data_IF_693045586778
#
_entry.id   IF_693045586778
#
_cell.length_a   1.000
_cell.length_b   1.000
_cell.length_c   1.000
_cell.angle_alpha   90.00
_cell.angle_beta   90.00
_cell.angle_gamma   90.00
#
_symmetry.space_group_name_H-M   'P 1'
#
loop_
_entity.id
_entity.type
_entity.pdbx_description
1 polymer ?
#
# COMPACT_ATOMS: atom_id res chain seq x y z
N UNK A 1 -11.49 -25.69 -23.08
CA UNK A 1 -12.07 -24.29 -21.89
C UNK A 1 -11.81 -24.08 -20.98
N UNK A 2 -12.14 -25.11 -19.82
CA UNK A 2 -12.31 -24.66 -18.50
C UNK A 2 -11.12 -24.82 -17.98
N UNK A 3 -9.86 -25.35 -18.32
CA UNK A 3 -8.47 -25.38 -18.40
C UNK A 3 -7.92 -23.72 -18.79
N UNK A 4 -8.93 -23.39 -19.44
CA UNK A 4 -7.90 -22.17 -20.01
C UNK A 4 -8.00 -21.00 -19.54
N UNK A 5 -9.86 -21.05 -18.66
CA UNK A 5 -10.18 -20.06 -17.53
C UNK A 5 -9.39 -19.80 -16.34
N UNK A 6 -9.13 -21.48 -15.96
CA UNK A 6 -8.40 -21.66 -14.24
C UNK A 6 -7.18 -21.22 -14.84
N UNK A 7 -6.21 -21.46 -16.27
CA UNK A 7 -5.07 -20.75 -16.24
C UNK A 7 -5.07 -19.30 -15.80
N UNK A 8 -5.96 -18.72 -16.51
CA UNK A 8 -6.34 -16.83 -16.54
C UNK A 8 -6.59 -16.29 -15.25
N UNK A 9 -6.88 -17.41 -14.66
CA UNK A 9 -7.50 -16.74 -12.96
C UNK A 9 -6.32 -16.92 -11.77
N UNK A 10 -5.23 -17.56 -12.48
CA UNK A 10 -4.06 -18.11 -11.98
C UNK A 10 -2.87 -16.98 -11.98
N UNK A 11 -3.22 -16.72 -13.37
CA UNK A 11 -2.26 -15.42 -13.63
C UNK A 11 -2.25 -14.02 -12.86
N UNK A 12 -3.95 -14.21 -12.86
CA UNK A 12 -4.58 -12.71 -12.38
C UNK A 12 -3.71 -12.92 -10.49
N UNK A 13 -4.18 -13.87 -9.93
CA UNK A 13 -3.28 -13.98 -8.80
C UNK A 13 -1.63 -13.72 -8.68
N UNK A 14 -0.98 -14.52 -9.55
CA UNK A 14 0.44 -14.11 -9.71
C UNK A 14 0.40 -12.45 -10.32
N UNK A 15 -0.51 -11.60 -10.93
CA UNK A 15 0.08 -10.04 -11.68
C UNK A 15 -0.28 -9.47 -10.20
N UNK A 16 -1.49 -9.91 -9.36
CA UNK A 16 -1.65 -9.27 -7.57
C UNK A 16 -0.45 -9.64 -6.90
N UNK A 17 0.12 -10.67 -7.05
CA UNK A 17 1.28 -10.94 -5.91
C UNK A 17 2.52 -10.07 -6.49
N UNK A 18 2.45 -10.56 -7.75
CA UNK A 18 3.84 -9.39 -8.31
C UNK A 18 3.90 -7.73 -7.55
N UNK A 19 2.60 -7.24 -7.93
CA UNK A 19 2.23 -5.97 -7.77
C UNK A 19 2.37 -5.63 -6.34
N UNK A 20 1.87 -6.43 -5.54
CA UNK A 20 2.12 -6.50 -3.41
C UNK A 20 4.01 -6.14 -3.52
N UNK A 21 4.60 -7.07 -3.97
CA UNK A 21 5.76 -6.78 -3.87
C UNK A 21 6.24 -5.69 -4.14
N UNK A 22 5.80 -5.56 -5.22
CA UNK A 22 6.46 -4.26 -5.89
C UNK A 22 6.15 -3.07 -4.95
N UNK A 23 4.97 -2.68 -4.64
CA UNK A 23 4.36 -1.72 -3.24
C UNK A 23 5.41 -1.98 -1.95
N UNK A 24 5.29 -3.25 -1.79
CA UNK A 24 6.32 -3.72 -0.30
C UNK A 24 7.46 -2.99 -0.54
N UNK A 25 8.08 -2.98 -1.83
CA UNK A 25 9.58 -2.67 -2.18
C UNK A 25 9.98 -1.07 -1.87
N UNK A 26 8.39 -0.69 -2.81
CA UNK A 26 8.90 1.09 -2.83
C UNK A 26 8.26 1.49 -1.36
N UNK A 27 7.12 1.29 -0.68
CA UNK A 27 7.54 1.38 0.32
C UNK A 27 9.12 1.09 1.58
N UNK A 28 9.46 0.09 1.18
CA UNK A 28 10.64 -0.07 2.12
C UNK A 28 11.87 1.29 1.35
N UNK A 29 11.96 1.17 0.22
CA UNK A 29 12.91 2.19 -0.65
C UNK A 29 12.68 3.65 0.13
N UNK A 30 11.42 3.87 -0.27
CA UNK A 30 11.21 4.77 -0.05
C UNK A 30 11.78 5.53 1.43
N UNK A 31 11.41 4.56 2.55
CA UNK A 31 11.57 5.15 4.24
C UNK A 31 12.98 5.12 4.77
N UNK A 32 13.68 3.64 3.60
CA UNK A 32 14.97 3.60 3.82
C UNK A 32 15.87 5.25 3.14
N UNK A 33 15.59 5.61 1.92
CA UNK A 33 15.82 6.69 1.50
C UNK A 33 15.65 7.95 2.66
N UNK A 34 14.84 8.04 3.46
CA UNK A 34 14.97 9.00 4.38
C UNK A 34 15.49 8.88 5.49
N UNK A 35 15.56 7.74 5.91
CA UNK A 35 16.81 7.18 7.36
C UNK A 35 18.10 7.47 6.98
N UNK A 36 18.74 6.89 5.37
CA UNK A 36 20.00 6.86 5.27
C UNK A 36 20.07 8.30 4.54
N UNK A 37 19.47 9.57 4.14
CA UNK A 37 19.93 10.44 3.24
C UNK A 37 20.16 10.42 1.98
N UNK A 38 19.56 9.08 1.75
CA UNK A 38 19.82 8.73 0.10
C UNK A 38 19.00 8.76 -0.92
N UNK A 39 19.59 9.67 -2.10
CA UNK A 39 18.71 10.32 -2.82
C UNK A 39 18.77 9.41 -3.93
N UNK A 40 19.68 8.53 -4.40
CA UNK A 40 19.78 7.47 -5.02
C UNK A 40 18.70 6.22 -4.92
N UNK A 41 18.29 6.17 -3.60
CA UNK A 41 17.43 5.20 -3.19
C UNK A 41 15.73 5.68 -3.65
N UNK A 42 15.49 6.87 -3.08
CA UNK A 42 14.70 7.67 -3.94
C UNK A 42 14.12 8.01 -5.07
N UNK A 43 15.29 7.99 -6.37
CA UNK A 43 15.15 7.77 -7.54
C UNK A 43 14.61 6.44 -8.31
N UNK A 44 15.03 5.12 -7.09
CA UNK A 44 14.96 4.43 -7.41
C UNK A 44 12.80 4.12 -7.29
N UNK A 45 12.71 4.79 -5.98
CA UNK A 45 11.19 4.54 -5.69
C UNK A 45 10.20 5.06 -7.06
N UNK A 46 10.91 6.24 -7.73
CA UNK A 46 9.85 6.65 -8.88
C UNK A 46 10.03 5.87 -9.85
N UNK A 47 11.05 4.99 -10.15
CA UNK A 47 11.05 3.73 -10.86
C UNK A 47 10.12 3.00 -10.84
N UNK A 48 10.03 2.44 -9.53
CA UNK A 48 9.31 1.04 -9.19
C UNK A 48 7.48 1.78 -9.35
N UNK A 49 7.38 3.15 -8.59
CA UNK A 49 5.70 3.17 -9.30
C UNK A 49 5.73 3.67 -10.29
N UNK A 50 6.02 3.98 -11.62
CA UNK A 50 5.85 3.45 -12.88
C UNK A 50 5.31 1.99 -13.31
N UNK A 51 7.05 1.11 -12.86
CA UNK A 51 6.39 -0.22 -12.97
C UNK A 51 5.08 -0.57 -12.17
N UNK A 52 4.65 -0.42 -11.35
CA UNK A 52 3.52 -0.38 -10.05
C UNK A 52 2.26 0.11 -11.31
N UNK A 53 2.32 1.13 -11.84
CA UNK A 53 1.42 1.68 -12.41
C UNK A 53 1.42 0.81 -13.84
N UNK A 54 2.44 0.44 -14.43
CA UNK A 54 2.37 -0.57 -15.81
C UNK A 54 1.12 -1.76 -15.14
N UNK A 55 2.02 -2.60 -14.05
CA UNK A 55 1.15 -3.51 -13.65
C UNK A 55 -0.05 -3.62 -13.53
N UNK A 56 -0.48 -2.09 -12.72
CA UNK A 56 -1.99 -2.18 -12.88
C UNK A 56 -2.67 -2.29 -14.07
N UNK A 57 -2.71 -1.03 -15.16
CA UNK A 57 -2.89 -1.25 -16.33
C UNK A 57 -2.88 -2.65 -16.93
N UNK A 58 -2.25 -3.48 -16.98
CA UNK A 58 -1.62 -5.17 -17.64
C UNK A 58 -2.80 -5.85 -16.86
N UNK A 59 -2.72 -5.50 -15.58
CA UNK A 59 -3.94 -6.28 -14.65
C UNK A 59 -5.12 -6.00 -14.81
N UNK A 60 -5.85 -4.47 -15.08
CA UNK A 60 -6.88 -4.71 -15.44
C UNK A 60 -7.48 -4.72 -17.13
N UNK A 61 -6.76 -4.80 -17.77
CA UNK A 61 -6.75 -5.74 -19.16
C UNK A 61 -7.10 -6.61 -19.19
N UNK A 62 -6.63 -7.90 -18.20
CA UNK A 62 -6.23 -9.03 -18.18
C UNK A 62 -7.85 -9.35 -17.51
N UNK A 63 -8.63 -8.75 -15.90
CA UNK A 63 -9.62 -8.47 -15.77
C UNK A 63 -10.84 -8.30 -16.76
N UNK A 64 -10.22 -7.36 -17.73
CA UNK A 64 -11.61 -6.82 -19.09
C UNK A 64 -11.68 -8.28 -19.81
N UNK A 65 -10.52 -8.39 -20.12
CA UNK A 65 -10.18 -9.85 -21.22
C UNK A 65 -11.41 -11.07 -20.34
N UNK A 66 -11.15 -11.26 -18.97
CA UNK A 66 -12.25 -12.35 -18.08
C UNK A 66 -13.40 -12.47 -18.27
N UNK A 67 -13.83 -10.75 -17.97
CA UNK A 67 -15.03 -10.64 -17.93
C UNK A 67 -15.69 -10.57 -19.10
N UNK A 68 -15.03 -9.93 -20.10
CA UNK A 68 -15.92 -10.07 -21.44
C UNK A 68 -15.65 -11.53 -22.30
N UNK A 69 -15.05 -12.45 -22.27
CA UNK A 69 -14.84 -13.77 -23.01
C UNK A 69 -15.14 -14.84 -22.17
N UNK A 70 -14.97 -14.71 -20.93
CA UNK A 70 -15.48 -15.93 -19.89
C UNK A 70 -17.08 -16.09 -18.91
N UNK A 71 -17.45 -14.91 -19.64
CA UNK A 71 -19.06 -14.50 -18.47
C UNK A 71 -18.76 -15.25 -17.49
N UNK A 72 -18.27 -14.83 -16.81
CA UNK A 72 -17.73 -15.53 -15.01
C UNK A 72 -19.61 -15.07 -14.05
N UNK A 73 -19.96 -16.28 -13.18
CA UNK A 73 -20.60 -15.66 -12.22
C UNK A 73 -20.71 -15.88 -10.72
N UNK A 74 -21.29 -15.44 -10.37
CA UNK A 74 -21.30 -15.15 -8.68
C UNK A 74 -19.45 -14.98 -8.32
N UNK A 75 -19.04 -16.00 -7.88
CA UNK A 75 -18.17 -16.26 -7.16
C UNK A 75 -16.78 -15.62 -8.18
N UNK A 76 -16.79 -15.93 -9.23
CA UNK A 76 -15.85 -15.27 -10.24
C UNK A 76 -15.82 -14.17 -10.28
N UNK A 77 -17.00 -13.73 -10.78
CA UNK A 77 -17.42 -12.26 -10.90
C UNK A 77 -17.12 -11.08 -9.87
N UNK A 78 -17.43 -12.08 -8.63
CA UNK A 78 -17.10 -11.22 -7.09
C UNK A 78 -15.50 -10.87 -7.56
N UNK A 79 -14.74 -12.18 -7.36
CA UNK A 79 -13.00 -12.04 -7.60
C UNK A 79 -12.69 -11.23 -8.34
N UNK A 80 -13.10 -11.12 -9.43
CA UNK A 80 -12.47 -10.48 -10.66
C UNK A 80 -12.44 -9.05 -10.12
N UNK A 81 -13.69 -8.61 -10.04
CA UNK A 81 -14.65 -6.93 -9.65
C UNK A 81 -13.56 -6.58 -8.21
N UNK A 82 -13.08 -7.30 -7.02
CA UNK A 82 -12.60 -7.26 -5.95
C UNK A 82 -11.09 -6.71 -6.80
N UNK A 83 -10.69 -8.14 -7.91
CA UNK A 83 -9.39 -7.62 -8.13
C UNK A 83 -8.78 -6.30 -8.99
N UNK A 84 -9.97 -5.69 -9.76
CA UNK A 84 -9.67 -4.51 -10.13
C UNK A 84 -9.70 -3.13 -9.43
N UNK A 85 -10.48 -3.03 -7.97
CA UNK A 85 -10.50 -2.83 -7.28
C UNK A 85 -9.10 -2.71 -6.43
N UNK A 86 -8.67 -3.69 -5.85
CA UNK A 86 -7.16 -3.67 -5.16
C UNK A 86 -6.14 -3.18 -5.96
N UNK A 87 -6.33 -3.80 -7.51
CA UNK A 87 -5.00 -3.03 -8.37
C UNK A 87 -5.06 -1.63 -8.32
N UNK A 88 -6.04 -0.97 -8.02
CA UNK A 88 -6.14 0.38 -8.02
C UNK A 88 -5.46 1.24 -6.43
N UNK A 89 -5.85 0.75 -5.35
CA UNK A 89 -5.69 0.77 -4.74
C UNK A 89 -3.84 0.50 -4.13
N UNK A 90 -3.46 -0.84 -4.70
CA UNK A 90 -2.10 -1.09 -4.47
C UNK A 90 -1.32 -0.08 -5.70
N UNK A 91 -1.90 0.67 -6.85
CA UNK A 91 -1.29 2.08 -7.71
C UNK A 91 -0.97 2.73 -6.84
N UNK A 92 -2.13 3.88 -5.56
CA UNK A 92 -2.02 4.62 -5.09
C UNK A 92 -1.04 4.43 -3.96
N UNK A 93 -0.66 3.29 -3.46
CA UNK A 93 -0.01 2.84 -2.17
C UNK A 93 1.82 2.92 -3.30
N UNK A 94 1.65 2.61 -4.62
CA UNK A 94 3.29 3.30 -5.33
C UNK A 94 3.14 4.59 -5.48
N UNK A 95 1.86 5.71 -5.67
CA UNK A 95 2.36 7.07 -5.61
C UNK A 95 2.51 7.62 -4.61
N UNK A 96 2.16 6.85 -3.48
CA UNK A 96 2.21 7.56 -1.87
C UNK A 96 3.52 7.29 -1.58
N UNK A 97 3.97 6.11 -2.08
CA UNK A 97 5.39 5.78 -1.77
C UNK A 97 6.38 6.91 -2.89
N UNK A 98 6.17 7.25 -3.67
CA UNK A 98 6.61 8.27 -4.82
C UNK A 98 6.89 9.65 -4.14
N UNK A 99 5.23 9.71 -3.09
CA UNK A 99 5.12 11.14 -2.85
C UNK A 99 6.38 11.41 -1.57
N UNK A 100 6.32 10.68 -0.50
CA UNK A 100 7.60 10.21 0.44
C UNK A 100 8.93 10.10 -0.71
N UNK A 101 9.43 9.65 -1.46
CA UNK A 101 10.77 9.89 -2.23
C UNK A 101 10.82 11.36 -2.67
N UNK A 102 9.75 11.99 -3.00
CA UNK A 102 9.96 13.06 -3.58
C UNK A 102 10.28 13.90 -2.25
N UNK A 103 9.07 14.23 -1.13
CA UNK A 103 9.74 15.01 0.05
C UNK A 103 11.10 14.88 0.83
N UNK A 104 11.48 13.47 0.74
CA UNK A 104 13.35 13.73 0.66
C UNK A 104 14.21 13.77 0.19
N UNK A 105 13.80 14.15 -1.45
CA UNK A 105 14.52 14.55 -2.32
C UNK A 105 14.83 16.22 -2.42
N UNK A 106 13.26 16.52 -2.44
CA UNK A 106 13.28 18.29 -2.13
C UNK A 106 13.78 19.14 -1.01
N UNK A 107 13.21 18.28 0.08
CA UNK A 107 14.22 18.84 1.07
C UNK A 107 15.13 18.48 1.90
N UNK A 108 15.92 18.06 0.73
CA UNK A 108 17.46 17.26 1.11
C UNK A 108 17.60 16.92 2.76
N UNK A 109 16.72 15.95 2.68
CA UNK A 109 16.78 14.95 4.25
C UNK A 109 18.06 14.18 4.31
N UNK A 110 19.20 14.74 4.56
CA UNK A 110 20.50 14.19 4.61
C UNK A 110 20.52 13.30 5.71
N UNK A 111 19.82 13.17 7.06
CA UNK A 111 20.21 12.38 7.84
C UNK A 111 18.52 12.73 8.37
N UNK A 112 17.75 11.17 9.11
CA UNK A 112 16.49 11.08 9.11
C UNK A 112 17.06 10.98 10.77
N UNK A 113 16.38 11.56 11.66
CA UNK A 113 16.09 11.17 12.96
C UNK A 113 14.82 10.22 13.38
N UNK A 114 15.39 8.54 13.09
CA UNK A 114 14.34 8.37 13.96
C UNK A 114 13.69 8.09 15.70
N UNK A 115 13.83 9.51 15.58
CA UNK A 115 13.20 9.45 17.27
C UNK A 115 11.84 9.54 17.13
N UNK A 116 11.31 9.65 15.71
CA UNK A 116 9.99 9.81 15.39
C UNK A 116 8.87 8.12 15.28
N UNK A 117 9.63 7.24 15.18
CA UNK A 117 9.23 5.46 14.98
C UNK A 117 8.69 5.90 13.85
N UNK A 118 9.18 6.84 12.49
CA UNK A 118 8.46 6.81 11.27
C UNK A 118 8.98 5.08 10.73
N UNK A 119 10.44 4.62 11.26
CA UNK A 119 10.46 3.13 10.43
C UNK A 119 9.25 2.18 10.90
N UNK A 120 9.32 1.88 12.17
CA UNK A 120 8.15 1.26 13.03
C UNK A 120 7.07 1.14 12.28
N UNK A 121 6.19 2.54 11.87
CA UNK A 121 5.14 2.96 11.01
C UNK A 121 5.13 2.70 10.19
N UNK A 122 6.35 2.25 9.29
CA UNK A 122 6.42 1.66 7.69
C UNK A 122 6.40 0.38 7.83
N UNK A 123 7.16 -0.50 8.70
CA UNK A 123 6.94 -1.79 8.99
C UNK A 123 5.73 -2.36 9.14
N UNK A 124 4.98 -1.50 9.75
CA UNK A 124 3.30 -1.93 9.63
C UNK A 124 2.66 -1.76 8.62
N UNK A 125 2.78 -0.68 8.09
CA UNK A 125 1.84 -0.70 6.82
C UNK A 125 2.61 -1.56 5.59
N UNK A 126 3.69 -1.98 5.71
CA UNK A 126 4.43 -3.47 4.76
C UNK A 126 3.92 -4.45 5.20
N UNK A 127 3.85 -4.43 6.42
CA UNK A 127 2.98 -5.66 7.15
C UNK A 127 1.41 -5.86 6.67
N UNK A 128 0.78 -4.88 6.38
CA UNK A 128 -0.62 -4.41 6.22
C UNK A 128 -1.12 -4.75 4.84
N UNK A 129 -0.13 -4.31 3.82
CA UNK A 129 0.14 -4.74 2.53
C UNK A 129 0.00 -5.85 2.18
N UNK A 130 1.37 -6.84 2.47
CA UNK A 130 1.36 -8.12 2.42
C UNK A 130 0.65 -9.01 2.89
N UNK A 131 -0.31 -8.83 4.21
CA UNK A 131 -1.26 -9.52 4.67
C UNK A 131 -2.43 -9.57 4.04
N UNK A 132 -2.69 -8.43 3.41
CA UNK A 132 -3.84 -8.01 2.39
C UNK A 132 -3.95 -9.06 1.51
N UNK A 133 -2.52 -8.88 0.57
CA UNK A 133 -2.44 -9.59 -0.86
C UNK A 133 -2.44 -11.72 -0.18
N UNK A 134 -1.72 -11.46 0.71
CA UNK A 134 -1.88 -13.39 1.08
C UNK A 134 -3.54 -13.49 1.52
N UNK A 135 -4.20 -12.65 2.08
CA UNK A 135 -5.74 -13.19 2.33
C UNK A 135 -6.16 -12.96 1.48
N UNK A 136 -5.94 -12.18 -0.53
CA UNK A 136 -6.48 -12.61 -1.16
C UNK A 136 -6.44 -13.82 -2.18
N UNK A 137 -4.70 -14.29 -2.29
CA UNK A 137 -4.24 -15.21 -3.17
C UNK A 137 -4.87 -15.97 -2.16
N UNK A 138 -4.76 -16.75 -0.68
CA UNK A 138 -5.11 -17.98 -0.03
C UNK A 138 -6.67 -17.74 0.41
N UNK A 139 -7.02 -16.60 0.20
CA UNK A 139 -9.18 -16.67 0.46
C UNK A 139 -9.32 -16.70 1.94
N UNK A 140 -8.00 -16.34 2.41
CA UNK A 140 -8.26 -15.78 4.00
C UNK A 140 -8.87 -14.48 4.33
N UNK A 141 -10.21 -15.36 4.96
CA UNK A 141 -10.99 -13.82 5.94
C UNK A 141 -10.60 -13.89 7.04
N UNK A 142 -10.30 -14.52 7.60
CA UNK A 142 -9.56 -14.45 9.56
C UNK A 142 -8.16 -13.50 9.01
N UNK A 143 -7.64 -12.93 7.99
CA UNK A 143 -5.90 -12.44 7.85
C UNK A 143 -6.99 -11.38 7.25
N UNK A 144 -8.16 -11.11 6.36
CA UNK A 144 -8.19 -10.21 5.95
C UNK A 144 -8.90 -9.06 7.05
N UNK A 145 -9.58 -10.07 7.91
CA UNK A 145 -10.65 -8.98 9.37
C UNK A 145 -9.08 -8.64 9.77
N UNK A 146 -8.26 -9.19 10.49
CA UNK A 146 -6.71 -8.93 10.94
C UNK A 146 -6.27 -7.84 10.66
N UNK A 147 -6.25 -8.01 9.21
CA UNK A 147 -5.63 -6.61 8.56
C UNK A 147 -6.60 -4.92 8.82
N UNK A 148 -7.80 -5.37 8.97
CA UNK A 148 -8.74 -4.09 8.87
C UNK A 148 -8.55 -3.79 10.42
N UNK A 149 -8.95 -4.61 11.50
CA UNK A 149 -8.41 -4.29 12.61
C UNK A 149 -7.40 -3.28 13.12
N UNK A 150 -5.88 -4.23 12.11
CA UNK A 150 -4.56 -3.90 12.62
C UNK A 150 -4.31 -2.06 12.09
N UNK A 151 -5.43 -1.37 11.45
CA UNK A 151 -5.18 0.11 11.09
C UNK A 151 -5.15 0.83 11.98
N UNK A 152 -5.63 0.27 13.34
CA UNK A 152 -5.90 1.34 14.42
C UNK A 152 -4.14 1.40 15.06
N UNK A 153 -3.52 0.20 15.12
CA UNK A 153 -2.08 0.15 15.42
C UNK A 153 -1.17 1.28 14.16
N UNK A 154 -1.94 1.51 12.97
CA UNK A 154 -1.05 3.02 12.26
C UNK A 154 -1.74 3.92 12.53
N UNK A 155 -2.78 4.27 12.90
CA UNK A 155 -3.26 5.11 12.90
C UNK A 155 -2.68 5.97 14.42
N UNK A 156 -2.98 5.05 15.75
CA UNK A 156 -1.98 5.20 17.21
C UNK A 156 -0.30 5.49 16.60
N UNK A 157 -0.02 4.83 15.29
CA UNK A 157 1.65 5.85 15.69
C UNK A 157 1.55 7.07 14.54
N UNK A 158 0.80 7.44 13.84
CA UNK A 158 0.35 8.55 13.34
C UNK A 158 0.61 9.97 14.72
N UNK A 159 -1.09 9.11 15.32
CA UNK A 159 -1.27 10.33 16.34
C UNK A 159 0.07 10.49 17.12
N UNK A 160 0.79 9.73 17.75
CA UNK A 160 2.15 9.80 18.22
C UNK A 160 3.41 10.31 17.47
N UNK A 161 3.25 10.22 16.26
CA UNK A 161 4.16 11.20 15.86
C UNK A 161 3.74 12.56 15.55
N UNK A 162 2.84 13.02 14.94
CA UNK A 162 2.20 14.15 15.53
C UNK A 162 1.92 14.93 16.76
N UNK A 163 1.87 14.03 17.62
CA UNK A 163 2.68 14.93 19.37
C UNK A 163 3.49 15.09 19.68
N UNK A 164 5.06 14.04 18.86
CA UNK A 164 5.80 14.68 19.44
C UNK A 164 6.53 15.86 18.54
N UNK A 165 6.05 15.78 16.97
CA UNK A 165 6.06 17.26 16.06
C UNK A 165 5.48 18.26 16.49
N UNK A 166 4.46 17.93 17.28
CA UNK A 166 4.17 19.77 18.05
C UNK A 166 4.98 20.01 19.57
N UNK A 167 4.81 19.54 20.20
CA UNK A 167 6.65 19.29 20.94
C UNK A 167 7.50 20.20 20.16
N UNK A 168 8.03 19.46 19.37
CA UNK A 168 9.32 20.17 18.86
C UNK A 168 8.95 21.37 18.42
N UNK A 169 8.01 21.75 17.81
CA UNK A 169 7.55 23.56 17.68
C UNK A 169 7.53 24.48 18.62
N UNK A 170 7.35 23.95 20.20
CA UNK A 170 7.88 24.33 21.31
C UNK A 170 9.54 24.90 21.54
N UNK A 171 10.46 24.15 20.69
CA UNK A 171 11.47 24.26 20.61
C UNK A 171 11.95 25.58 20.22
N UNK A 172 12.91 26.71 20.42
CA UNK A 172 13.31 27.63 19.72
C UNK A 172 13.91 27.18 18.24
N UNK A 173 15.00 25.85 18.84
CA UNK A 173 15.69 25.49 17.44
C UNK A 173 14.99 24.62 16.21
N UNK A 174 13.66 24.75 16.24
CA UNK A 174 13.43 23.93 15.93
C UNK A 174 12.90 24.06 14.41
N UNK A 175 13.35 23.67 12.98
CA UNK A 175 13.37 23.53 12.06
C UNK A 175 11.75 23.55 11.41
N UNK A 176 10.97 24.24 11.32
CA UNK A 176 9.46 24.43 11.14
C UNK A 176 9.29 23.27 9.76
N UNK A 177 10.08 23.93 8.32
CA UNK A 177 9.61 23.06 7.56
C UNK A 177 10.26 21.92 7.43
N UNK A 178 11.17 20.92 8.22
CA UNK A 178 11.48 19.71 8.32
C UNK A 178 10.31 19.01 9.20
N UNK A 179 10.35 19.54 10.11
CA UNK A 179 9.04 18.52 10.53
C UNK A 179 7.27 19.04 10.14
N UNK A 180 7.09 19.77 8.72
CA UNK A 180 5.94 19.82 8.11
C UNK A 180 6.45 18.83 7.36
N UNK A 181 7.13 18.37 6.97
CA UNK A 181 8.16 17.25 5.71
C UNK A 181 7.80 15.67 6.38
N UNK A 182 8.14 15.71 7.85
CA UNK A 182 7.81 14.68 8.50
C UNK A 182 6.79 14.32 8.91
N UNK A 183 5.71 15.30 9.31
CA UNK A 183 4.75 15.05 9.00
C UNK A 183 4.06 14.15 7.93
N UNK A 184 4.40 15.09 6.69
CA UNK A 184 4.21 14.90 5.84
C UNK A 184 3.77 13.53 5.17
N UNK A 185 5.15 12.95 5.42
CA UNK A 185 5.77 11.37 5.04
C UNK A 185 5.18 10.60 6.20
N UNK A 186 5.00 10.82 7.18
CA UNK A 186 3.93 10.07 8.19
C UNK A 186 2.56 10.25 7.94
N UNK A 187 1.54 11.08 7.12
CA UNK A 187 0.74 10.72 6.51
C UNK A 187 0.61 10.46 5.16
N UNK A 188 1.46 9.96 4.68
CA UNK A 188 1.42 9.22 3.11
C UNK A 188 1.95 7.78 3.96
N UNK A 189 2.56 7.43 5.16
CA UNK A 189 2.28 5.83 5.61
C UNK A 189 1.27 5.63 6.20
N UNK A 190 0.22 6.67 6.87
CA UNK A 190 -0.85 6.28 7.40
C UNK A 190 -1.96 5.70 6.00
N UNK A 191 -2.01 6.82 5.09
CA UNK A 191 -2.79 6.44 3.99
C UNK A 191 -2.67 5.06 3.15
N UNK A 192 -1.28 4.68 3.03
CA UNK A 192 -0.59 3.39 2.77
C UNK A 192 -1.67 2.39 3.24
N UNK A 193 -1.44 2.22 4.70
CA UNK A 193 -2.09 1.63 5.15
C UNK A 193 -3.65 1.63 5.36
N UNK A 194 -4.70 2.36 5.13
CA UNK A 194 -5.77 2.83 4.70
C UNK A 194 -6.23 2.13 3.33
N UNK A 195 -5.27 2.35 2.24
CA UNK A 195 -4.97 1.93 1.00
C UNK A 195 -5.37 0.03 1.12
N UNK A 196 -4.73 -0.71 1.91
CA UNK A 196 -4.28 -2.29 2.64
C UNK A 196 -5.52 -2.37 3.06
N UNK A 197 -6.15 -1.34 3.93
CA UNK A 197 -7.28 -2.40 4.53
C UNK A 197 -8.57 -2.05 3.88
N UNK A 198 -8.46 -1.33 3.26
CA UNK A 198 -9.75 -1.43 1.41
C UNK A 198 -9.00 -2.51 0.75
N UNK A 199 -7.99 -3.33 0.18
CA UNK A 199 -7.53 -4.34 -0.04
C UNK A 199 -8.53 -5.26 0.48
N UNK A 200 -8.06 -5.10 1.95
CA UNK A 200 -8.73 -6.35 2.79
C UNK A 200 -10.08 -6.75 3.06
N UNK A 201 -10.87 -5.35 2.33
CA UNK A 201 -11.73 -5.42 2.71
C UNK A 201 -12.59 -5.67 1.16
N UNK A 202 -12.08 -5.40 -0.14
CA UNK A 202 -11.94 -6.17 -1.25
C UNK A 202 -12.14 -7.75 -1.37
N UNK A 203 -11.15 -7.86 -0.29
CA UNK A 203 -10.78 -9.74 -0.02
C UNK A 203 -12.39 -10.24 0.47
N UNK A 204 -12.77 -9.71 1.75
CA UNK A 204 -13.77 -9.95 2.37
C UNK A 204 -15.25 -10.31 1.54
N UNK A 205 -14.97 -8.98 0.52
CA UNK A 205 -16.28 -8.98 -0.52
C UNK A 205 -16.07 -10.27 -1.64
N UNK A 206 -15.29 -10.69 -2.17
CA UNK A 206 -14.97 -11.56 -3.08
C UNK A 206 -15.17 -12.65 -2.79
N UNK A 207 -15.48 -13.08 -1.90
CA UNK A 207 -15.05 -14.31 -1.05
C UNK A 207 -16.65 -14.19 -0.51
N UNK A 208 -16.93 -13.56 0.36
CA UNK A 208 -18.13 -13.71 1.52
C UNK A 208 -19.99 -12.90 0.44
N UNK A 209 -19.10 -11.97 -0.35
CA UNK A 209 -20.26 -10.88 -0.99
C UNK A 209 -20.85 -9.64 -0.61
N UNK A 210 -20.21 -9.94 0.97
CA UNK A 210 -20.29 -8.42 2.07
C UNK A 210 -18.96 -8.10 2.14
N UNK A 211 -19.28 -6.23 1.92
CA UNK A 211 -17.68 -5.13 2.19
C UNK A 211 -17.73 -5.41 3.67
N UNK A 212 -16.31 -5.97 4.51
CA UNK A 212 -16.48 -6.27 5.99
C UNK A 212 -16.07 -4.58 5.98
N UNK A 213 -16.73 -3.79 7.15
CA UNK A 213 -16.04 -2.61 7.47
C UNK A 213 -17.02 -1.30 6.91
N UNK A 214 -18.08 -1.13 6.71
CA UNK A 214 -18.81 0.34 7.04
C UNK A 214 -20.27 -0.63 7.56
N UNK A 215 -19.71 0.01 9.27
CA UNK A 215 -21.12 0.06 9.68
C UNK A 215 -20.71 1.77 9.86
#
# INVERSE_FOLDING_TARGET
>A
MRDIYGQQLSELKTKITDMGGYCENAIALAVKALLDGDMALAARVAELSQTIEQAERETVELCIRLLLRQQPVAADLRFISSALKMVTDMKRIGDQSADIAEIVTLANISQGDNTLNIHDMAVSAIKMVTDSVDAFVGGDTALARAVIEYDDVVDSCFDGIKKRLIEMFSLPETDGEYAIDLLMIAKYLERIADHAANIAGWVLFSITGERGGQA
#
